data_IF_776523035409
#
_entry.id   IF_776523035409
#
_cell.length_a   1.000
_cell.length_b   1.000
_cell.length_c   1.000
_cell.angle_alpha   90.00
_cell.angle_beta   90.00
_cell.angle_gamma   90.00
#
_symmetry.space_group_name_H-M   'P 1'
#
loop_
_entity.id
_entity.type
_entity.pdbx_description
1 polymer ?
#
# COMPACT_ATOMS: atom_id res chain seq x y z
N UNK A 1 -36.13 -16.47 43.39
CA UNK A 1 -36.77 -15.60 42.98
C UNK A 1 -35.95 -14.01 42.96
N UNK A 2 -35.30 -13.86 44.28
CA UNK A 2 -34.70 -12.43 44.19
C UNK A 2 -33.26 -12.44 43.84
N UNK A 3 -32.29 -13.70 43.59
CA UNK A 3 -31.13 -13.88 43.78
C UNK A 3 -31.27 -12.89 42.20
N UNK A 4 -31.76 -13.13 41.22
CA UNK A 4 -31.75 -13.13 40.00
C UNK A 4 -31.87 -11.91 39.51
N UNK A 5 -32.87 -11.12 40.29
CA UNK A 5 -32.80 -9.55 40.13
C UNK A 5 -31.96 -8.84 40.33
N UNK A 6 -31.00 -8.95 42.22
CA UNK A 6 -29.74 -8.42 42.46
C UNK A 6 -28.94 -8.10 41.40
N UNK A 7 -28.59 -9.95 40.74
CA UNK A 7 -27.26 -9.74 39.75
C UNK A 7 -27.81 -8.92 38.33
N UNK A 8 -29.14 -8.82 38.02
CA UNK A 8 -29.51 -7.84 36.76
C UNK A 8 -29.19 -6.75 37.52
N UNK A 9 -29.22 -5.99 38.37
CA UNK A 9 -29.18 -4.27 38.94
C UNK A 9 -28.06 -4.59 39.03
N UNK A 10 -26.88 -5.16 39.43
CA UNK A 10 -25.24 -5.00 39.26
C UNK A 10 -24.62 -4.96 38.46
N UNK A 11 -25.10 -5.79 37.25
CA UNK A 11 -24.71 -5.99 35.94
C UNK A 11 -25.00 -4.33 35.18
N UNK A 12 -26.23 -3.93 35.55
CA UNK A 12 -26.79 -2.75 34.96
C UNK A 12 -25.98 -1.48 35.47
N UNK A 13 -25.78 -0.98 36.96
CA UNK A 13 -24.49 -0.35 37.25
C UNK A 13 -23.35 -0.46 36.43
N UNK A 14 -22.77 -1.73 36.49
CA UNK A 14 -21.43 -1.86 36.33
C UNK A 14 -21.39 -1.58 34.90
N UNK A 15 -22.50 -1.18 33.68
CA UNK A 15 -22.31 -0.97 32.18
C UNK A 15 -22.58 0.39 32.09
N UNK A 16 -23.18 0.98 33.30
CA UNK A 16 -23.32 2.47 33.37
C UNK A 16 -21.65 3.09 33.86
N UNK A 17 -21.45 2.39 34.26
CA UNK A 17 -19.94 2.91 34.97
C UNK A 17 -18.69 3.20 34.14
N UNK A 18 -19.35 1.70 33.36
CA UNK A 18 -18.38 1.72 32.21
C UNK A 18 -18.20 2.45 30.80
N UNK A 19 -19.27 2.79 30.87
CA UNK A 19 -20.32 3.74 29.86
C UNK A 19 -19.53 5.18 30.34
N UNK A 20 -19.93 5.43 31.56
CA UNK A 20 -19.21 7.01 31.85
C UNK A 20 -17.99 7.25 31.78
N UNK A 21 -16.74 6.17 32.17
CA UNK A 21 -15.34 5.88 32.12
C UNK A 21 -15.02 6.09 30.33
N UNK A 22 -15.67 5.33 29.63
CA UNK A 22 -15.77 5.31 27.97
C UNK A 22 -15.99 6.70 27.82
N UNK A 23 -16.80 7.22 28.15
CA UNK A 23 -17.30 8.26 27.60
C UNK A 23 -15.86 9.75 28.33
N UNK A 24 -15.94 9.42 29.67
CA UNK A 24 -14.82 10.22 30.01
C UNK A 24 -13.46 10.33 29.44
N UNK A 25 -12.89 8.95 29.00
CA UNK A 25 -11.96 8.83 28.68
C UNK A 25 -11.84 9.59 26.93
N UNK A 26 -13.03 9.28 26.15
CA UNK A 26 -13.19 9.86 24.81
C UNK A 26 -13.51 11.41 24.62
N UNK A 27 -13.82 12.43 25.51
CA UNK A 27 -13.87 13.36 26.13
C UNK A 27 -12.28 14.15 26.15
N UNK A 28 -11.75 12.95 27.16
CA UNK A 28 -9.94 13.68 27.47
C UNK A 28 -9.05 13.71 26.77
N UNK A 29 -9.52 12.69 26.21
CA UNK A 29 -8.26 12.11 24.78
C UNK A 29 -8.79 12.46 23.68
N UNK A 30 -7.13 13.59 23.27
CA UNK A 30 -7.49 13.71 21.32
C UNK A 30 -7.67 12.21 20.63
N UNK A 31 -8.60 11.43 20.06
CA UNK A 31 -8.58 10.57 19.14
C UNK A 31 -8.46 10.70 18.38
N UNK A 32 -7.03 11.11 18.06
CA UNK A 32 -6.28 11.59 16.57
C UNK A 32 -6.91 10.34 15.32
N UNK A 33 -8.31 10.31 14.67
CA UNK A 33 -8.60 9.78 13.79
C UNK A 33 -8.59 10.26 12.50
N UNK A 34 -7.34 9.18 12.33
CA UNK A 34 -6.42 9.16 10.76
C UNK A 34 -7.16 8.55 9.65
N UNK A 35 -7.50 9.54 9.04
CA UNK A 35 -8.13 9.41 8.51
C UNK A 35 -7.15 8.45 7.37
N UNK A 36 -7.77 7.20 7.21
CA UNK A 36 -7.21 6.15 6.28
C UNK A 36 -6.99 6.29 5.30
N UNK A 37 -6.55 7.20 4.39
CA UNK A 37 -6.51 7.36 2.95
C UNK A 37 -6.35 6.42 2.47
N UNK A 38 -7.68 6.22 1.87
CA UNK A 38 -7.29 4.51 0.87
C UNK A 38 -6.65 4.48 -0.21
N UNK A 39 -5.71 3.70 0.33
CA UNK A 39 -4.64 2.95 -0.55
C UNK A 39 -4.86 2.87 -2.37
N UNK A 40 -4.41 3.79 -2.55
CA UNK A 40 -4.56 4.08 -4.28
C UNK A 40 -5.08 2.58 -5.23
N UNK A 41 -6.07 2.26 -5.37
CA UNK A 41 -6.18 1.22 -6.01
C UNK A 41 -5.31 0.95 -7.63
N UNK A 42 -4.37 0.99 -7.49
CA UNK A 42 -3.50 0.80 -8.84
C UNK A 42 -3.58 -0.72 -8.99
N UNK A 43 -4.51 -1.74 -8.51
CA UNK A 43 -4.44 -3.53 -9.24
C UNK A 43 -5.82 -2.95 -10.17
N UNK A 44 -5.29 -3.52 -11.57
CA UNK A 44 -6.20 -3.86 -12.63
C UNK A 44 -6.83 -5.29 -12.74
N UNK A 45 -8.21 -5.83 -13.15
CA UNK A 45 -8.02 -6.97 -14.12
C UNK A 45 -7.23 -7.27 -15.21
N UNK A 46 -6.75 -6.05 -16.14
CA UNK A 46 -5.58 -6.77 -16.56
C UNK A 46 -4.03 -6.78 -16.02
N UNK A 47 -4.16 -6.68 -14.63
CA UNK A 47 -2.72 -7.18 -14.36
C UNK A 47 -2.52 -8.75 -13.41
N UNK A 48 -3.85 -9.07 -13.09
CA UNK A 48 -4.39 -10.06 -13.03
C UNK A 48 -3.93 -11.51 -14.25
N UNK A 49 -4.41 -11.19 -15.43
CA UNK A 49 -4.85 -11.98 -16.53
C UNK A 49 -3.15 -12.24 -16.96
N UNK A 50 -2.65 -10.79 -16.74
CA UNK A 50 -0.84 -11.01 -17.00
C UNK A 50 -0.17 -12.31 -16.21
N UNK A 51 -0.85 -12.07 -14.68
CA UNK A 51 -0.17 -12.86 -13.76
C UNK A 51 -0.95 -14.46 -13.83
N UNK A 52 -2.16 -14.66 -14.52
CA UNK A 52 -2.11 -15.54 -14.61
C UNK A 52 -1.38 -16.59 -15.97
N UNK A 53 -1.13 -15.50 -17.19
CA UNK A 53 -0.28 -15.90 -17.99
C UNK A 53 1.18 -16.22 -17.66
N UNK A 54 1.44 -15.37 -17.25
CA UNK A 54 2.84 -15.40 -16.69
C UNK A 54 3.39 -16.61 -15.79
N UNK A 55 2.69 -16.90 -14.96
CA UNK A 55 2.27 -17.97 -13.83
C UNK A 55 2.59 -19.87 -15.01
N UNK A 56 1.59 -19.25 -16.13
CA UNK A 56 1.13 -21.06 -17.09
C UNK A 56 2.01 -21.00 -17.98
N UNK A 57 2.74 -19.76 -18.32
CA UNK A 57 3.97 -19.65 -18.93
C UNK A 57 5.21 -20.34 -18.27
N UNK A 58 5.61 -20.11 -17.12
CA UNK A 58 6.58 -20.69 -16.13
C UNK A 58 6.17 -22.32 -16.18
N UNK A 59 5.22 -22.53 -15.51
CA UNK A 59 4.53 -24.29 -15.92
C UNK A 59 5.34 -24.47 -16.57
N UNK A 60 4.99 -24.29 -17.71
CA UNK A 60 4.83 -25.18 -19.32
C UNK A 60 6.47 -24.93 -19.35
N UNK A 61 6.92 -24.20 -18.94
CA UNK A 61 8.37 -23.98 -19.46
C UNK A 61 9.18 -24.99 -18.25
N UNK A 62 8.79 -25.65 -17.16
CA UNK A 62 9.56 -26.53 -16.30
C UNK A 62 9.59 -27.83 -16.59
N UNK A 63 9.07 -28.77 -17.63
CA UNK A 63 8.34 -29.64 -17.45
C UNK A 63 8.93 -30.01 -19.36
N UNK A 64 9.61 -29.51 -19.78
CA UNK A 64 9.86 -30.30 -21.13
C UNK A 64 11.12 -30.24 -21.27
N UNK A 65 11.91 -31.44 -22.15
CA UNK A 65 13.15 -32.03 -22.25
C UNK A 65 14.12 -30.52 -22.86
N UNK A 66 15.41 -30.83 -22.85
CA UNK A 66 16.27 -29.62 -23.06
C UNK A 66 16.31 -27.99 -23.70
N UNK A 67 16.49 -28.90 -25.04
CA UNK A 67 15.98 -27.80 -26.41
C UNK A 67 14.58 -27.20 -26.37
N UNK A 68 13.48 -28.06 -26.09
CA UNK A 68 12.21 -26.97 -26.31
C UNK A 68 11.83 -26.01 -24.69
N UNK A 69 12.94 -26.45 -23.29
CA UNK A 69 12.83 -25.79 -22.26
C UNK A 69 13.81 -24.17 -22.88
N UNK A 70 14.67 -24.65 -23.47
CA UNK A 70 15.23 -23.18 -23.86
C UNK A 70 14.76 -22.18 -24.31
N UNK A 71 13.75 -22.68 -25.67
CA UNK A 71 13.03 -21.57 -25.77
C UNK A 71 11.29 -21.20 -25.66
N UNK A 72 11.01 -21.93 -24.59
CA UNK A 72 9.57 -21.88 -23.69
C UNK A 72 10.30 -20.54 -23.01
N UNK A 73 11.12 -21.23 -22.55
CA UNK A 73 11.95 -20.19 -21.19
C UNK A 73 12.44 -18.75 -21.50
N UNK A 74 12.95 -19.04 -22.91
CA UNK A 74 13.12 -17.31 -23.47
C UNK A 74 11.79 -16.76 -23.45
N UNK A 75 10.67 -17.21 -23.69
CA UNK A 75 9.41 -16.87 -23.99
C UNK A 75 8.91 -16.11 -22.55
N UNK A 76 9.06 -17.29 -21.60
CA UNK A 76 8.59 -16.83 -20.25
C UNK A 76 9.45 -15.75 -19.79
N UNK A 77 10.63 -15.73 -20.12
CA UNK A 77 11.93 -14.00 -19.58
C UNK A 77 10.68 -13.15 -19.99
N UNK A 78 10.60 -12.90 -21.80
CA UNK A 78 9.81 -11.90 -21.99
C UNK A 78 8.81 -11.58 -21.45
N UNK A 79 7.93 -12.35 -21.66
CA UNK A 79 6.52 -12.13 -20.88
C UNK A 79 6.71 -11.67 -19.40
N UNK A 80 7.51 -12.13 -18.29
CA UNK A 80 7.63 -11.92 -17.14
C UNK A 80 8.43 -10.59 -17.35
N UNK A 81 9.40 -10.32 -18.10
CA UNK A 81 9.99 -8.54 -18.53
C UNK A 81 8.57 -7.49 -18.44
N UNK A 82 7.61 -7.81 -19.14
CA UNK A 82 6.70 -6.98 -20.37
C UNK A 82 5.43 -7.09 -18.83
N UNK A 83 5.15 -7.85 -17.60
CA UNK A 83 4.45 -7.85 -16.64
C UNK A 83 5.06 -7.12 -15.64
N UNK A 84 6.54 -7.31 -15.03
CA UNK A 84 7.32 -6.50 -14.30
C UNK A 84 7.00 -4.68 -14.50
N UNK A 85 6.84 -4.45 -15.88
CA UNK A 85 7.07 -3.66 -16.96
C UNK A 85 5.70 -2.68 -16.38
N UNK A 86 4.59 -3.59 -16.92
CA UNK A 86 3.18 -3.07 -16.04
C UNK A 86 3.17 -2.76 -15.04
N UNK A 87 3.54 -3.60 -13.99
CA UNK A 87 3.30 -3.60 -12.53
C UNK A 87 3.79 -1.86 -12.26
N UNK A 88 5.32 -1.75 -12.82
CA UNK A 88 5.80 -0.50 -12.04
C UNK A 88 5.28 0.59 -12.94
N UNK A 89 4.71 0.80 -14.15
CA UNK A 89 3.65 1.71 -14.57
C UNK A 89 2.69 1.94 -13.91
N UNK A 90 1.50 0.51 -13.89
CA UNK A 90 0.68 0.69 -12.69
C UNK A 90 1.02 1.41 -11.35
N UNK A 91 1.75 1.37 -10.62
CA UNK A 91 2.01 1.58 -9.51
C UNK A 91 2.60 3.06 -9.95
N UNK A 92 3.48 3.43 -10.39
CA UNK A 92 3.95 4.85 -10.68
C UNK A 92 2.33 5.46 -10.82
N UNK A 93 1.27 5.33 -11.91
CA UNK A 93 0.52 6.26 -12.49
C UNK A 93 -0.66 6.17 -11.05
N UNK A 94 -1.05 5.07 -10.66
CA UNK A 94 -1.20 4.87 -9.11
C UNK A 94 -1.04 6.10 -8.17
N UNK A 95 -0.06 6.69 -8.16
CA UNK A 95 0.91 6.77 -7.04
C UNK A 95 0.98 8.49 -7.37
N UNK A 96 0.94 8.78 -9.25
CA UNK A 96 0.79 10.31 -9.51
C UNK A 96 -0.41 10.48 -9.53
N UNK A 97 -1.48 9.61 -10.10
CA UNK A 97 -3.04 10.16 -9.56
C UNK A 97 -3.29 10.58 -7.94
N UNK A 98 -2.58 9.80 -7.06
CA UNK A 98 -2.60 10.24 -5.56
C UNK A 98 -2.27 11.86 -4.94
N UNK A 99 -1.07 11.92 -5.62
CA UNK A 99 -0.25 13.07 -5.55
C UNK A 99 -0.48 14.31 -5.94
N UNK A 100 -1.05 13.94 -7.32
CA UNK A 100 -1.46 15.70 -8.20
C UNK A 100 -2.93 15.61 -7.64
N UNK A 101 -4.30 15.13 -7.22
CA UNK A 101 -5.26 14.87 -6.33
C UNK A 101 -4.83 15.94 -4.69
N UNK A 102 -3.35 16.28 -4.68
CA UNK A 102 -3.80 16.93 -3.72
C UNK A 102 -3.09 18.23 -3.65
N UNK A 103 -3.23 19.07 -3.05
CA UNK A 103 -2.83 20.65 -2.90
C UNK A 103 -1.76 21.24 -2.09
N UNK A 104 -0.85 19.66 -1.23
CA UNK A 104 -0.08 20.33 -0.92
C UNK A 104 0.73 18.57 -1.53
N UNK A 105 1.81 18.40 -2.44
CA UNK A 105 2.21 17.35 -2.21
C UNK A 105 3.18 16.54 -1.50
N UNK A 106 3.49 17.03 -0.92
CA UNK A 106 4.61 17.10 0.50
C UNK A 106 3.62 16.62 1.81
N UNK A 107 2.42 17.39 1.74
CA UNK A 107 1.30 17.61 3.10
C UNK A 107 1.43 16.22 3.97
N UNK A 108 0.27 16.44 4.27
CA UNK A 108 -0.17 15.17 5.17
C UNK A 108 -0.32 14.20 4.85
N UNK A 109 -0.76 14.05 3.34
CA UNK A 109 -0.62 12.86 2.36
C UNK A 109 0.47 12.32 1.98
N UNK A 110 1.43 12.66 2.07
CA UNK A 110 2.92 12.09 2.17
C UNK A 110 3.56 11.84 3.49
N UNK A 111 3.09 12.17 4.34
CA UNK A 111 3.21 11.57 5.92
C UNK A 111 3.12 10.56 6.41
N UNK A 112 1.50 10.62 5.76
CA UNK A 112 0.58 9.44 6.09
C UNK A 112 1.29 7.76 5.68
N UNK A 113 1.27 8.31 3.74
CA UNK A 113 1.86 7.34 3.01
C UNK A 113 3.11 6.48 3.27
N UNK A 114 4.34 7.30 3.70
CA UNK A 114 5.33 6.70 4.24
C UNK A 114 6.04 6.37 5.50
N UNK A 115 5.10 7.06 6.62
CA UNK A 115 4.86 6.98 8.02
C UNK A 115 6.20 7.90 8.29
N UNK A 116 6.96 8.87 7.41
CA UNK A 116 8.01 9.34 7.92
C UNK A 116 7.52 11.04 8.46
N UNK A 117 7.70 11.74 9.59
CA UNK A 117 7.45 12.85 9.72
C UNK A 117 8.50 13.97 9.25
N UNK A 118 9.85 13.14 9.22
CA UNK A 118 11.15 14.39 8.55
C UNK A 118 10.54 14.06 6.77
N UNK A 119 10.90 15.41 6.46
CA UNK A 119 10.86 15.92 5.27
C UNK A 119 11.89 15.52 4.31
N UNK A 120 12.45 14.68 3.55
CA UNK A 120 13.69 13.98 2.72
C UNK A 120 14.58 15.90 2.98
N UNK A 121 15.62 16.37 3.62
CA UNK A 121 16.28 17.41 3.73
C UNK A 121 16.87 17.87 2.24
N UNK A 122 16.58 17.28 0.74
CA UNK A 122 17.08 17.43 -0.05
C UNK A 122 16.19 18.12 -0.92
N UNK A 123 14.83 18.78 -0.29
CA UNK A 123 14.12 18.84 -1.41
C UNK A 123 13.97 20.85 -0.54
N UNK A 124 15.02 21.21 -1.23
CA UNK A 124 15.05 22.94 -0.71
C UNK A 124 14.01 23.37 -2.08
N UNK A 125 12.91 24.38 -1.65
CA UNK A 125 11.57 25.15 -2.07
C UNK A 125 11.97 25.19 -3.62
N UNK A 126 10.84 24.16 -3.73
CA UNK A 126 10.03 24.15 -4.86
C UNK A 126 8.59 24.48 -5.05
N UNK A 127 8.71 25.93 -4.76
CA UNK A 127 7.15 26.36 -4.70
C UNK A 127 6.66 27.23 -5.87
N UNK A 128 8.12 27.08 -6.76
CA UNK A 128 7.42 27.69 -7.93
C UNK A 128 7.92 26.83 -9.49
N UNK A 129 7.66 25.31 -9.51
CA UNK A 129 8.26 24.81 -10.36
C UNK A 129 7.47 23.50 -10.82
N UNK A 130 6.82 23.53 -11.78
CA UNK A 130 5.63 22.72 -12.38
C UNK A 130 6.01 21.05 -12.05
N UNK A 131 4.87 20.51 -11.36
CA UNK A 131 5.02 19.01 -11.00
C UNK A 131 5.20 18.24 -11.12
N UNK A 132 5.64 17.87 -12.95
CA UNK A 132 5.74 17.15 -13.72
C UNK A 132 6.88 16.99 -13.82
N UNK A 133 8.12 17.51 -13.42
CA UNK A 133 10.03 17.43 -13.66
C UNK A 133 10.46 17.32 -12.16
N UNK A 134 9.91 17.16 -10.82
CA UNK A 134 9.87 16.83 -9.61
C UNK A 134 9.74 15.42 -9.63
N UNK A 135 8.72 14.38 -9.84
CA UNK A 135 8.42 13.70 -9.98
C UNK A 135 9.67 12.64 -10.93
N UNK A 136 10.18 13.42 -12.34
CA UNK A 136 11.35 12.91 -12.51
C UNK A 136 13.01 12.77 -12.08
N UNK A 137 13.10 13.24 -11.32
CA UNK A 137 14.69 14.16 -10.98
C UNK A 137 14.70 12.66 -9.52
N UNK A 138 13.45 13.10 -8.62
CA UNK A 138 13.97 12.39 -7.24
C UNK A 138 13.58 10.83 -7.53
N UNK A 139 13.31 10.34 -8.52
CA UNK A 139 12.80 9.11 -8.84
C UNK A 139 14.33 8.21 -9.18
N UNK A 140 15.29 8.85 -9.62
CA UNK A 140 16.56 8.18 -9.38
C UNK A 140 17.55 8.06 -8.34
N UNK A 141 17.34 9.26 -6.98
CA UNK A 141 18.23 9.11 -6.33
C UNK A 141 17.65 8.47 -4.54
N UNK A 142 16.27 8.69 -4.93
CA UNK A 142 15.30 7.72 -3.55
C UNK A 142 15.31 6.40 -3.81
N UNK A 143 15.59 5.99 -4.92
CA UNK A 143 15.15 4.42 -5.21
C UNK A 143 16.28 3.60 -5.04
N UNK A 144 17.58 3.91 -5.84
CA UNK A 144 18.73 2.75 -5.47
C UNK A 144 19.33 2.63 -3.61
N UNK A 145 18.69 3.49 -2.64
CA UNK A 145 18.93 3.44 -1.91
C UNK A 145 17.84 2.79 -1.12
N UNK A 146 16.71 2.86 -1.21
CA UNK A 146 15.62 2.31 -0.86
C UNK A 146 14.77 1.07 -1.47
N UNK A 147 15.62 0.01 -0.63
CA UNK A 147 14.59 -1.42 -0.78
C UNK A 147 13.27 -0.55 -0.01
N UNK A 148 12.21 -0.45 -0.92
CA UNK A 148 10.85 -0.72 -0.46
C UNK A 148 10.87 -2.30 -0.09
N UNK A 149 10.62 -2.46 0.98
CA UNK A 149 10.39 -3.81 1.48
C UNK A 149 8.95 -4.35 0.71
N UNK A 150 9.19 -5.06 -0.22
CA UNK A 150 8.20 -6.09 -0.98
C UNK A 150 7.13 -6.60 0.46
N UNK A 151 6.27 -6.07 0.71
CA UNK A 151 5.53 -7.37 1.38
C UNK A 151 6.00 -8.73 0.73
N UNK A 152 7.05 -9.65 0.69
CA UNK A 152 7.70 -10.75 0.61
C UNK A 152 7.26 -11.64 1.79
N UNK A 153 6.52 -11.75 2.29
CA UNK A 153 6.60 -13.00 2.62
C UNK A 153 5.04 -13.71 2.49
N UNK A 154 5.22 -15.08 1.55
CA UNK A 154 4.24 -15.43 1.10
C UNK A 154 3.84 -14.95 -0.31
N UNK A 155 4.98 -15.08 -1.67
CA UNK A 155 4.77 -15.62 -2.32
C UNK A 155 5.97 -16.51 -3.06
N UNK A 156 5.72 -17.33 -2.21
CA UNK A 156 6.74 -18.75 -2.63
C UNK A 156 5.66 -18.87 -4.38
N UNK A 157 6.74 -18.23 -5.23
CA UNK A 157 6.45 -18.27 -6.81
C UNK A 157 7.02 -19.67 -7.13
#
# INVERSE_FOLDING_TARGET
MKAARISGELNNATIELQTLIINACNKSFKIKKQLLLAKPNWWTKQLEIHKKKVRALRRRAQWPPEIERQARYQVFKKEKAKYKRHIKQARNMGWRKFFSAATHPYGKKFKTAFRKSFFPPQIPYLIDGDPKEVCKRQHKTSWTRFSFPLPFQQITI
#
